data_IF_987122052738
#
_entry.id   IF_987122052738
#
_cell.length_a   1.000
_cell.length_b   1.000
_cell.length_c   1.000
_cell.angle_alpha   90.00
_cell.angle_beta   90.00
_cell.angle_gamma   90.00
#
_symmetry.space_group_name_H-M   'P 1'
#
loop_
_entity.id
_entity.type
_entity.pdbx_description
1 polymer ?
#
# COMPACT_ATOMS: atom_id res chain seq x y z
N UNK A 1 2.02 -11.45 8.10
CA UNK A 1 2.60 -12.28 6.56
C UNK A 1 1.48 -12.63 5.97
N UNK A 2 1.08 -12.43 4.65
CA UNK A 2 0.24 -12.72 3.66
C UNK A 2 0.37 -14.44 3.44
N UNK A 3 1.10 -15.14 3.87
CA UNK A 3 1.77 -16.74 4.18
C UNK A 3 0.45 -17.59 4.61
N UNK A 4 0.05 -16.54 5.43
CA UNK A 4 -0.94 -17.71 6.83
C UNK A 4 -2.37 -17.25 6.44
N UNK A 5 -2.45 -16.22 5.36
CA UNK A 5 -4.16 -15.79 5.37
C UNK A 5 -4.66 -16.49 4.21
N UNK A 6 -5.59 -17.25 3.66
CA UNK A 6 -5.97 -18.01 2.40
C UNK A 6 -6.45 -16.48 1.41
N UNK A 7 -7.07 -15.74 2.08
CA UNK A 7 -7.93 -14.59 2.14
C UNK A 7 -7.18 -13.68 0.78
N UNK A 8 -5.95 -12.93 1.65
CA UNK A 8 -4.67 -12.53 0.97
C UNK A 8 -4.31 -13.01 -0.05
N UNK A 9 -4.16 -14.04 0.25
CA UNK A 9 -3.23 -15.05 -0.99
C UNK A 9 -4.40 -14.62 -2.16
N UNK A 10 -5.72 -15.14 -1.88
CA UNK A 10 -6.18 -15.36 -3.11
C UNK A 10 -6.55 -13.48 -3.66
N UNK A 11 -6.36 -12.91 -2.71
CA UNK A 11 -6.91 -11.33 -3.27
C UNK A 11 -5.29 -11.30 -4.24
N UNK A 12 -4.25 -11.32 -3.70
CA UNK A 12 -3.11 -11.25 -4.40
C UNK A 12 -2.86 -11.39 -5.82
N UNK A 13 -3.47 -12.96 -5.99
CA UNK A 13 -3.75 -13.46 -6.85
C UNK A 13 -4.79 -12.81 -7.99
N UNK A 14 -5.65 -12.52 -7.63
CA UNK A 14 -6.68 -11.78 -8.16
C UNK A 14 -5.91 -10.27 -8.53
N UNK A 15 -5.56 -10.01 -7.92
CA UNK A 15 -4.84 -8.45 -8.40
C UNK A 15 -3.81 -8.64 -9.42
N UNK A 16 -2.82 -9.74 -9.05
CA UNK A 16 -1.91 -10.13 -10.40
C UNK A 16 -2.77 -10.44 -11.38
N UNK A 17 -3.75 -11.46 -11.46
CA UNK A 17 -4.11 -11.72 -13.21
C UNK A 17 -5.44 -10.50 -13.38
N UNK A 18 -5.62 -9.39 -12.63
CA UNK A 18 -6.27 -8.13 -13.10
C UNK A 18 -5.68 -7.49 -13.99
N UNK A 19 -3.70 -7.45 -13.05
CA UNK A 19 -3.17 -6.25 -13.45
C UNK A 19 -2.44 -6.26 -15.04
N UNK A 20 -2.05 -8.15 -14.56
CA UNK A 20 -1.45 -8.81 -16.29
C UNK A 20 -2.04 -8.46 -17.41
N UNK A 21 -3.76 -8.28 -17.08
CA UNK A 21 -5.08 -8.03 -18.07
C UNK A 21 -5.05 -6.69 -18.70
N UNK A 22 -4.92 -5.79 -17.50
CA UNK A 22 -5.06 -4.07 -17.85
C UNK A 22 -3.62 -3.30 -17.51
N UNK A 23 -2.64 -3.79 -17.57
CA UNK A 23 -1.24 -2.68 -17.84
C UNK A 23 -0.46 -3.78 -18.27
N UNK A 24 0.34 -2.83 -18.96
CA UNK A 24 1.66 -3.17 -19.41
C UNK A 24 3.13 -3.13 -19.07
N UNK A 25 2.45 -2.09 -17.59
CA UNK A 25 3.90 -1.91 -16.79
C UNK A 25 4.39 -3.13 -16.01
N UNK A 26 5.82 -2.61 -15.51
CA UNK A 26 6.29 -3.67 -15.00
C UNK A 26 6.03 -3.90 -13.65
N UNK A 27 5.97 -5.60 -13.28
CA UNK A 27 5.25 -5.60 -12.14
C UNK A 27 6.53 -6.21 -10.90
N UNK A 28 6.14 -5.70 -9.83
CA UNK A 28 7.75 -5.17 -8.87
C UNK A 28 6.89 -5.54 -7.47
N UNK A 29 7.70 -6.26 -6.77
CA UNK A 29 7.22 -6.85 -5.34
C UNK A 29 8.73 -7.09 -4.33
N UNK A 30 8.13 -5.79 -3.36
CA UNK A 30 9.07 -5.99 -2.32
C UNK A 30 8.54 -6.99 -1.58
N UNK A 31 9.59 -8.33 -0.68
CA UNK A 31 9.27 -9.01 -0.25
C UNK A 31 10.34 -9.51 0.60
N UNK A 32 9.59 -9.83 1.68
CA UNK A 32 10.08 -10.34 2.95
C UNK A 32 9.97 -11.58 3.14
N UNK A 33 9.30 -12.66 2.56
CA UNK A 33 9.19 -13.55 2.91
C UNK A 33 10.07 -14.61 2.64
N UNK A 34 10.03 -16.38 2.37
CA UNK A 34 11.11 -17.27 2.24
C UNK A 34 11.03 -17.42 0.26
N UNK A 35 11.94 -18.02 0.26
CA UNK A 35 12.03 -18.44 -1.67
C UNK A 35 11.47 -19.82 -1.40
N UNK A 36 10.59 -19.92 -2.19
CA UNK A 36 10.00 -20.99 -2.59
C UNK A 36 8.88 -21.16 -2.07
N UNK A 37 8.17 -20.45 -0.85
CA UNK A 37 6.65 -20.34 -0.71
C UNK A 37 5.55 -20.15 -1.14
N UNK A 38 4.38 -20.50 -0.97
CA UNK A 38 3.48 -20.33 -1.83
C UNK A 38 3.60 -18.63 -2.43
N UNK A 39 3.84 -18.02 -1.47
CA UNK A 39 3.66 -16.85 -2.25
C UNK A 39 4.69 -15.97 -3.41
N UNK A 40 5.92 -16.69 -3.05
CA UNK A 40 7.31 -16.32 -4.08
C UNK A 40 6.81 -17.21 -4.92
N UNK A 41 6.51 -18.33 -4.92
CA UNK A 41 6.01 -19.20 -6.15
C UNK A 41 5.01 -18.48 -7.17
N UNK A 42 3.94 -18.16 -6.42
CA UNK A 42 2.69 -17.18 -7.44
C UNK A 42 3.67 -15.98 -7.87
N UNK A 43 4.06 -15.28 -7.17
CA UNK A 43 5.02 -14.30 -7.87
C UNK A 43 5.40 -14.68 -8.98
N UNK A 44 6.27 -15.95 -9.09
CA UNK A 44 7.13 -16.39 -10.02
C UNK A 44 6.02 -16.53 -11.40
N UNK A 45 4.50 -17.65 -11.25
CA UNK A 45 4.36 -17.78 -11.95
C UNK A 45 3.45 -16.91 -13.27
N UNK A 46 3.52 -15.58 -12.52
CA UNK A 46 2.81 -14.33 -12.98
C UNK A 46 4.19 -13.65 -13.26
N UNK A 47 5.08 -14.02 -13.21
CA UNK A 47 6.41 -13.20 -13.64
C UNK A 47 6.71 -11.76 -13.08
N UNK A 48 6.19 -12.08 -11.81
CA UNK A 48 6.87 -10.89 -11.49
C UNK A 48 8.01 -10.52 -10.92
N UNK A 49 8.54 -9.23 -11.08
CA UNK A 49 10.20 -9.29 -10.30
C UNK A 49 10.18 -9.08 -8.86
N UNK A 50 11.02 -9.84 -7.87
CA UNK A 50 10.90 -10.45 -6.67
C UNK A 50 11.89 -9.54 -6.31
N UNK A 51 11.67 -8.67 -5.55
CA UNK A 51 13.00 -8.28 -4.59
C UNK A 51 13.32 -8.37 -3.21
N UNK A 52 14.13 -9.08 -2.63
CA UNK A 52 13.61 -10.00 -1.30
C UNK A 52 14.82 -8.40 -0.54
N UNK A 53 13.39 -8.38 0.24
CA UNK A 53 14.37 -6.91 1.60
C UNK A 53 14.07 -6.91 2.72
N UNK A 54 14.47 -6.36 3.29
CA UNK A 54 14.32 -6.76 4.69
C UNK A 54 14.28 -5.05 5.39
N UNK A 55 13.11 -4.74 6.21
CA UNK A 55 13.31 -3.51 6.88
C UNK A 55 14.19 -3.27 7.62
N UNK A 56 15.09 -1.60 7.11
CA UNK A 56 16.13 -1.70 8.18
C UNK A 56 15.86 -1.20 10.08
N UNK A 57 14.31 -0.66 10.24
CA UNK A 57 14.10 -0.48 11.09
C UNK A 57 12.76 -1.43 11.79
N UNK A 58 13.24 -2.25 11.66
CA UNK A 58 12.05 -3.39 12.07
C UNK A 58 12.12 -3.35 13.73
N UNK A 59 13.35 -2.78 14.35
CA UNK A 59 13.49 -2.54 15.46
C UNK A 59 12.63 -1.31 16.25
N UNK A 60 12.70 -0.56 15.66
CA UNK A 60 12.33 0.47 15.90
C UNK A 60 10.27 0.53 15.36
N UNK A 61 10.48 -0.26 14.38
CA UNK A 61 9.18 -0.38 14.39
C UNK A 61 8.40 -1.22 15.85
N UNK A 62 9.18 -2.48 16.25
CA UNK A 62 8.45 -2.96 17.48
C UNK A 62 8.17 -2.23 18.76
N UNK A 63 9.32 -0.81 18.61
CA UNK A 63 9.57 -0.01 20.00
C UNK A 63 8.27 1.34 20.16
N UNK A 64 7.79 1.58 18.91
CA UNK A 64 6.92 2.58 18.26
C UNK A 64 5.36 1.79 18.90
N UNK A 65 5.52 0.82 18.37
CA UNK A 65 4.15 -0.30 18.21
C UNK A 65 3.87 -1.23 19.16
N UNK A 66 4.12 -1.15 20.12
CA UNK A 66 4.37 -2.46 21.34
C UNK A 66 3.57 -3.04 21.82
N UNK A 67 3.39 -4.47 22.08
CA UNK A 67 2.09 -4.85 22.18
C UNK A 67 1.31 -4.38 23.62
N UNK A 68 1.75 -3.53 24.55
CA UNK A 68 1.45 -2.59 25.15
C UNK A 68 0.20 -1.98 24.41
N UNK A 69 1.00 -1.16 23.78
CA UNK A 69 0.82 0.53 23.28
C UNK A 69 -0.56 -0.19 22.27
N UNK A 70 -0.41 -1.09 21.84
CA UNK A 70 -1.35 -1.85 20.37
C UNK A 70 -2.69 -2.31 21.24
N UNK A 71 -2.71 -2.77 22.76
CA UNK A 71 -3.53 -3.05 23.19
C UNK A 71 -4.58 -2.19 23.51
N UNK A 72 -3.91 -0.82 24.46
CA UNK A 72 -4.06 0.33 24.88
C UNK A 72 -4.87 1.46 23.78
N UNK A 73 -4.38 1.41 22.73
CA UNK A 73 -4.63 2.61 21.85
C UNK A 73 -5.54 2.02 20.72
N UNK A 74 -5.31 0.92 20.48
CA UNK A 74 -5.98 0.39 19.21
C UNK A 74 -7.68 -1.18 19.85
N UNK A 75 -6.89 -1.22 20.96
CA UNK A 75 -7.98 -2.09 21.51
C UNK A 75 -7.74 -3.86 20.66
N UNK A 76 -6.73 -4.01 20.61
CA UNK A 76 -5.94 -5.28 19.63
C UNK A 76 -4.42 -5.00 19.51
N UNK A 77 -4.32 -6.89 19.72
CA UNK A 77 -3.01 -6.72 19.43
C UNK A 77 -3.00 -7.10 17.67
N UNK A 78 -1.53 -6.27 17.36
CA UNK A 78 -1.48 -6.76 15.71
C UNK A 78 -0.28 -7.55 15.46
N UNK A 79 0.13 -8.69 14.84
CA UNK A 79 1.07 -9.58 14.52
C UNK A 79 1.98 -8.03 13.71
N UNK A 80 3.24 -8.19 14.40
CA UNK A 80 4.76 -7.14 13.51
C UNK A 80 4.77 -7.82 12.01
N UNK A 81 4.36 -8.87 12.10
CA UNK A 81 4.86 -9.21 10.06
C UNK A 81 3.98 -8.23 9.15
N UNK A 82 2.52 -7.75 9.67
CA UNK A 82 1.74 -7.32 9.33
C UNK A 82 1.53 -5.82 8.98
N UNK A 83 2.62 -5.06 9.94
CA UNK A 83 2.75 -3.78 10.20
C UNK A 83 4.03 -3.39 9.44
N UNK A 84 5.43 -4.58 9.40
CA UNK A 84 6.21 -4.24 8.29
C UNK A 84 6.13 -5.02 7.16
N UNK A 85 5.04 -5.50 6.72
CA UNK A 85 4.23 -5.70 5.17
C UNK A 85 3.79 -3.50 5.18
N UNK A 86 3.27 -3.54 5.71
CA UNK A 86 2.82 -2.30 5.39
C UNK A 86 3.96 -0.60 5.09
N UNK A 87 5.11 -0.52 5.99
CA UNK A 87 6.18 -0.10 5.86
C UNK A 87 7.13 -0.42 4.57
N UNK A 88 6.62 -1.96 4.24
CA UNK A 88 7.79 -1.88 3.03
C UNK A 88 7.45 -0.95 1.83
N UNK A 89 6.40 -0.15 1.84
CA UNK A 89 6.13 0.73 0.64
C UNK A 89 7.02 2.16 1.31
N UNK A 90 7.33 2.43 2.27
CA UNK A 90 8.39 3.45 2.38
C UNK A 90 9.88 3.53 1.83
N UNK A 91 10.35 1.84 1.56
CA UNK A 91 11.51 1.47 1.12
C UNK A 91 11.45 1.60 -0.47
N UNK A 92 10.21 2.20 -1.45
CA UNK A 92 10.79 2.22 -2.58
C UNK A 92 11.56 3.11 -3.35
N UNK A 93 11.50 3.98 -2.79
CA UNK A 93 12.41 5.45 -3.66
C UNK A 93 13.71 4.88 -3.24
N UNK A 94 14.35 4.31 -2.11
CA UNK A 94 15.69 4.17 -1.84
C UNK A 94 15.97 2.47 -2.70
N UNK A 95 15.32 1.71 -3.20
CA UNK A 95 15.38 0.24 -3.87
C UNK A 95 15.18 0.62 -5.16
N UNK A 96 14.00 1.21 -5.48
CA UNK A 96 13.81 1.52 -6.82
C UNK A 96 14.98 2.26 -7.27
N UNK A 97 15.44 2.01 -8.83
CA UNK A 97 16.81 2.92 -9.49
C UNK A 97 16.20 3.02 -10.94
N UNK A 98 15.85 2.18 -11.67
CA UNK A 98 15.68 2.26 -13.28
C UNK A 98 14.09 3.52 -13.66
N UNK A 99 13.56 3.74 -12.84
CA UNK A 99 11.73 4.00 -12.79
C UNK A 99 12.13 5.63 -12.33
N UNK A 100 11.70 6.81 -12.67
CA UNK A 100 11.38 8.12 -12.26
C UNK A 100 9.68 7.89 -11.49
N UNK A 101 9.17 7.26 -11.84
CA UNK A 101 7.83 7.09 -11.34
C UNK A 101 7.00 5.45 -11.10
N UNK A 102 6.38 5.06 -10.32
CA UNK A 102 6.25 4.26 -9.94
C UNK A 102 4.50 4.13 -9.95
N UNK A 103 4.03 3.52 -9.75
CA UNK A 103 2.36 3.25 -9.57
C UNK A 103 2.51 2.21 -8.18
N UNK A 104 2.46 2.39 -7.12
CA UNK A 104 2.44 1.98 -5.85
C UNK A 104 0.89 1.16 -5.65
N UNK A 105 0.72 -0.36 -5.45
CA UNK A 105 -0.60 -0.48 -5.05
C UNK A 105 -0.55 -1.28 -4.10
N UNK A 106 -1.45 -1.54 -3.11
CA UNK A 106 -1.82 -2.77 -2.14
C UNK A 106 -2.25 -4.15 -2.76
N UNK A 107 -2.15 -5.10 -2.38
CA UNK A 107 -2.44 -6.37 -2.59
C UNK A 107 -3.87 -6.97 -2.98
N UNK A 108 -4.62 -5.88 -2.46
CA UNK A 108 -6.11 -6.43 -2.84
C UNK A 108 -7.03 -5.30 -3.68
N UNK A 109 -6.45 -5.09 -5.04
CA UNK A 109 -6.61 -4.20 -5.75
C UNK A 109 -6.94 -5.31 -7.02
N UNK A 110 -8.23 -4.67 -7.29
CA UNK A 110 -8.49 -5.05 -9.15
C UNK A 110 -8.34 -4.01 -9.77
N UNK A 111 -7.37 -4.35 -11.08
CA UNK A 111 -7.05 -3.90 -12.01
C UNK A 111 -8.75 -3.95 -13.03
N UNK A 112 -9.73 -2.64 -13.28
CA UNK A 112 -10.51 -2.85 -13.91
C UNK A 112 -10.88 -2.47 -14.72
N UNK A 113 -9.78 -1.56 -15.45
CA UNK A 113 -9.69 -0.82 -16.84
C UNK A 113 -7.99 -0.47 -17.12
N UNK A 114 -7.65 -0.30 -18.52
CA UNK A 114 -6.32 0.18 -18.62
C UNK A 114 -6.03 1.25 -18.02
N UNK A 115 -4.16 0.62 -17.24
CA UNK A 115 -3.50 1.82 -16.51
C UNK A 115 -2.59 2.14 -17.82
N UNK A 116 -2.27 3.17 -18.45
CA UNK A 116 -1.31 3.70 -18.76
C UNK A 116 -0.04 4.53 -18.47
N UNK A 117 0.73 3.93 -18.52
CA UNK A 117 1.95 5.17 -18.13
C UNK A 117 1.64 6.93 -18.37
N UNK A 118 1.01 6.93 -19.26
CA UNK A 118 0.96 8.56 -19.92
C UNK A 118 -0.38 9.07 -19.39
N UNK A 119 -1.14 8.27 -18.65
CA UNK A 119 -2.79 8.73 -18.03
C UNK A 119 -1.90 8.79 -16.25
N UNK A 120 -1.30 8.85 -15.79
CA UNK A 120 -0.56 8.67 -14.98
C UNK A 120 -0.06 10.37 -14.37
N UNK A 121 -0.79 11.01 -13.06
CA UNK A 121 0.38 12.26 -13.14
C UNK A 121 1.59 11.93 -12.44
N UNK A 122 2.62 12.82 -13.19
CA UNK A 122 3.96 13.20 -12.65
C UNK A 122 4.34 14.11 -11.16
N UNK A 123 3.94 13.74 -10.23
CA UNK A 123 4.03 14.62 -9.02
C UNK A 123 5.07 14.56 -8.55
N UNK A 124 5.13 16.09 -7.91
CA UNK A 124 6.55 16.22 -7.44
C UNK A 124 7.55 15.19 -6.29
N UNK A 125 6.57 15.11 -5.57
CA UNK A 125 6.44 13.92 -4.52
C UNK A 125 5.87 12.45 -5.04
N UNK A 126 4.30 12.82 -4.69
CA UNK A 126 3.62 11.50 -4.54
C UNK A 126 2.28 12.27 -5.14
N UNK A 127 1.36 11.44 -6.11
CA UNK A 127 -0.31 11.41 -6.02
C UNK A 127 -0.71 10.38 -4.94
N UNK A 128 -2.17 10.56 -4.49
CA UNK A 128 -2.83 9.91 -3.87
C UNK A 128 -4.63 10.60 -4.13
N UNK A 129 -5.38 9.26 -4.30
CA UNK A 129 -6.76 10.12 -3.94
C UNK A 129 -7.42 10.02 -2.99
N UNK A 130 -7.76 11.20 -2.96
CA UNK A 130 -8.61 11.62 -1.13
C UNK A 130 -9.14 10.90 -0.38
N UNK A 131 -8.94 10.42 0.84
CA UNK A 131 -10.08 9.73 1.22
C UNK A 131 -11.11 10.99 2.17
N UNK A 132 -12.30 10.58 1.95
CA UNK A 132 -13.66 11.97 2.52
C UNK A 132 -13.82 11.80 3.15
N UNK A 133 -14.03 12.22 4.32
CA UNK A 133 -14.69 12.07 5.35
C UNK A 133 -16.50 11.83 5.12
N UNK A 134 -17.19 10.96 5.98
CA UNK A 134 -18.40 10.39 5.29
C UNK A 134 -19.44 11.89 5.05
N UNK A 135 -19.44 12.47 6.32
CA UNK A 135 -20.76 13.69 6.34
C UNK A 135 -19.86 15.08 5.72
N UNK A 136 -19.09 15.24 5.39
CA UNK A 136 -18.70 16.41 4.98
C UNK A 136 -18.14 16.66 3.86
N UNK A 137 -17.68 15.57 2.83
CA UNK A 137 -17.30 15.17 1.89
C UNK A 137 -15.37 16.46 2.12
N UNK A 138 -14.87 16.26 2.81
CA UNK A 138 -13.60 17.22 3.22
C UNK A 138 -12.26 15.99 3.51
N UNK A 139 -11.60 16.72 2.79
CA UNK A 139 -10.23 15.51 2.63
C UNK A 139 -9.26 16.31 4.08
N UNK A 140 -9.14 14.81 4.60
CA UNK A 140 -8.32 15.33 5.93
C UNK A 140 -7.13 14.66 6.08
N UNK A 141 -7.14 13.58 5.27
CA UNK A 141 -6.33 12.70 4.87
C UNK A 141 -6.26 12.12 3.53
N UNK A 142 -5.34 11.11 2.67
CA UNK A 142 -5.62 10.39 1.88
C UNK A 142 -4.95 8.96 2.23
N UNK A 143 -6.01 7.69 1.49
CA UNK A 143 -5.35 6.34 1.96
C UNK A 143 -4.20 5.99 0.98
N UNK A 144 -3.29 5.13 1.45
CA UNK A 144 -2.09 4.90 0.91
C UNK A 144 -2.42 3.63 0.22
N UNK A 145 -2.88 2.97 -0.25
CA UNK A 145 -3.09 1.86 -0.80
C UNK A 145 -2.61 1.64 -2.16
N UNK A 146 -3.08 3.53 -3.01
CA UNK A 146 -2.18 3.38 -4.38
C UNK A 146 -1.96 4.88 -4.17
N UNK A 147 -0.74 4.66 -5.03
CA UNK A 147 -0.05 5.87 -4.77
C UNK A 147 0.77 5.88 -6.24
N UNK A 148 1.50 6.73 -6.49
CA UNK A 148 2.08 7.45 -7.70
C UNK A 148 3.06 8.18 -6.91
N UNK A 149 4.34 7.50 -7.09
CA UNK A 149 5.77 8.34 -6.80
C UNK A 149 6.79 8.57 -7.32
N UNK A 150 7.24 10.05 -6.98
CA UNK A 150 8.08 10.60 -7.71
C UNK A 150 9.52 9.63 -6.96
N UNK A 151 10.36 9.17 -7.61
CA UNK A 151 11.22 8.07 -6.89
C UNK A 151 12.54 9.11 -6.35
N UNK A 152 12.38 9.95 -6.87
CA UNK A 152 13.67 11.34 -6.55
C UNK A 152 13.07 11.78 -5.16
N UNK A 153 11.53 12.88 -4.99
CA UNK A 153 11.01 13.41 -4.46
C UNK A 153 10.70 12.49 -3.03
N UNK A 154 9.96 11.44 -3.48
CA UNK A 154 10.11 10.78 -2.50
C UNK A 154 11.49 10.20 -1.68
N UNK A 155 12.58 10.25 -2.18
CA UNK A 155 13.94 10.15 -1.27
C UNK A 155 14.14 11.35 -0.25
N UNK A 156 13.73 12.13 -0.56
CA UNK A 156 13.76 13.35 0.22
C UNK A 156 12.90 12.99 1.49
N UNK A 157 11.26 12.86 1.23
CA UNK A 157 10.71 12.92 1.96
C UNK A 157 11.21 11.21 3.00
N UNK A 158 11.56 10.09 2.43
CA UNK A 158 12.23 9.16 2.93
C UNK A 158 13.72 9.24 4.39
N UNK A 159 14.58 10.14 4.19
CA UNK A 159 15.46 10.67 4.86
C UNK A 159 14.80 11.94 5.99
N UNK A 160 13.21 12.39 6.20
CA UNK A 160 12.60 13.13 7.36
C UNK A 160 11.64 11.77 8.42
N UNK A 161 11.71 10.67 7.09
CA UNK A 161 10.76 9.65 7.84
C UNK A 161 11.74 8.66 8.56
N UNK A 162 13.10 8.31 7.86
CA UNK A 162 14.18 8.15 8.92
C UNK A 162 14.31 8.57 10.04
N UNK A 163 14.56 9.98 10.37
CA UNK A 163 14.63 10.48 11.48
C UNK A 163 13.64 10.42 12.40
N UNK A 164 12.51 10.28 11.74
CA UNK A 164 11.28 9.93 12.77
C UNK A 164 11.29 8.57 13.65
N UNK A 165 11.77 7.79 12.65
CA UNK A 165 12.06 6.35 13.27
C UNK A 165 13.28 6.60 14.07
N UNK A 166 14.43 7.06 13.77
CA UNK A 166 15.40 6.84 14.96
C UNK A 166 14.96 7.76 16.32
N UNK A 167 14.24 8.45 16.14
CA UNK A 167 13.29 9.45 17.26
C UNK A 167 12.73 8.34 18.19
N UNK A 168 12.17 7.24 17.51
CA UNK A 168 10.57 6.65 17.66
C UNK A 168 9.37 7.36 18.02
N UNK A 169 9.30 8.12 16.93
CA UNK A 169 8.26 9.46 16.74
C UNK A 169 7.18 8.79 15.77
N UNK A 170 6.08 8.46 16.81
CA UNK A 170 4.57 8.35 15.79
C UNK A 170 4.12 9.16 15.10
N UNK A 171 3.98 8.54 13.72
CA UNK A 171 3.66 9.64 13.16
C UNK A 171 1.95 10.29 13.94
N UNK A 172 1.16 11.45 13.80
CA UNK A 172 0.15 12.22 14.41
C UNK A 172 -1.21 12.37 13.48
N UNK A 173 -0.72 11.99 12.24
CA UNK A 173 -1.64 12.19 10.80
C UNK A 173 -2.56 10.50 10.98
N UNK A 174 -2.17 9.66 11.66
CA UNK A 174 -3.10 8.47 11.26
C UNK A 174 -1.74 7.26 12.03
N UNK A 175 -2.70 6.13 11.39
CA UNK A 175 -1.83 4.36 11.94
C UNK A 175 -0.96 4.30 10.80
N UNK A 176 0.13 3.82 11.34
CA UNK A 176 1.37 3.43 10.81
C UNK A 176 1.92 3.70 9.81
N UNK A 177 2.60 3.23 8.39
CA UNK A 177 2.67 3.55 6.85
C UNK A 177 2.29 5.25 6.54
N UNK A 178 0.50 4.67 6.17
CA UNK A 178 -0.20 5.76 5.91
C UNK A 178 -0.18 6.92 6.74
N UNK A 179 -0.05 7.00 8.48
CA UNK A 179 -0.24 8.32 9.29
C UNK A 179 1.32 9.06 8.61
N UNK A 180 2.60 8.15 8.79
CA UNK A 180 3.93 8.70 8.03
C UNK A 180 3.77 9.35 6.73
N UNK A 181 3.10 9.03 5.83
CA UNK A 181 3.35 9.11 4.72
C UNK A 181 2.04 10.76 4.38
N UNK A 182 0.73 10.97 5.04
CA UNK A 182 0.38 11.99 5.52
C UNK A 182 0.97 12.75 6.26
N UNK A 183 1.25 12.70 6.97
CA UNK A 183 2.36 13.91 8.32
C UNK A 183 3.27 14.76 7.21
N UNK A 184 4.10 13.94 5.96
CA UNK A 184 4.88 14.37 5.18
C UNK A 184 4.92 14.71 3.75
N UNK A 185 3.68 14.09 3.14
CA UNK A 185 3.52 14.70 2.30
C UNK A 185 1.93 15.11 1.80
N UNK A 186 0.95 15.15 2.87
CA UNK A 186 -0.44 15.53 2.83
C UNK A 186 -0.59 17.18 1.94
N UNK A 187 0.42 18.00 2.30
CA UNK A 187 0.26 19.34 2.03
C UNK A 187 1.42 19.37 0.54
N UNK A 188 1.95 18.69 0.37
CA UNK A 188 2.55 18.35 -1.26
C UNK A 188 2.67 17.57 -2.09
N UNK A 189 1.22 16.93 -1.51
CA UNK A 189 0.74 15.97 -2.53
C UNK A 189 0.01 16.26 -3.81
N UNK A 190 -0.16 15.67 -5.12
CA UNK A 190 -1.11 16.12 -6.54
C UNK A 190 -1.99 15.31 -5.56
N UNK A 191 -3.56 15.82 -6.46
CA UNK A 191 -4.89 14.40 -6.25
C UNK A 191 -4.75 13.52 -7.08
N UNK A 192 -4.82 12.56 -7.35
CA UNK A 192 -4.68 11.47 -8.13
C UNK A 192 -6.68 11.28 -8.16
N UNK A 193 -6.70 11.28 -9.27
CA UNK A 193 -8.57 11.04 -9.36
C UNK A 193 -9.34 9.80 -8.52
N UNK A 194 -10.34 9.88 -8.18
CA UNK A 194 -10.88 9.39 -7.09
C UNK A 194 -11.50 7.87 -8.08
N UNK A 195 -11.08 7.75 -9.11
CA UNK A 195 -11.01 6.31 -9.78
C UNK A 195 -10.25 5.55 -9.52
N UNK A 196 -8.91 5.77 -9.29
CA UNK A 196 -7.71 5.12 -9.46
C UNK A 196 -7.59 4.51 -8.03
N UNK A 197 -8.77 4.73 -6.88
CA UNK A 197 -8.78 4.49 -6.16
C UNK A 197 -10.12 4.08 -4.88
N UNK A 198 -10.84 3.75 -6.28
CA UNK A 198 -12.47 3.19 -5.83
C UNK A 198 -12.73 2.44 -4.80
N UNK A 199 -13.96 2.40 -3.88
CA UNK A 199 -13.84 1.49 -2.86
C UNK A 199 -14.96 0.99 -3.03
N UNK A 200 -15.14 -0.26 -3.02
CA UNK A 200 -16.82 -0.98 -2.92
C UNK A 200 -17.30 -0.48 -2.37
N UNK A 201 -17.58 0.06 -1.23
CA UNK A 201 -18.86 0.10 -0.26
C UNK A 201 -19.00 1.18 -0.86
N UNK A 202 -18.52 2.55 -1.95
CA UNK A 202 -19.01 3.92 -2.01
C UNK A 202 -20.18 3.32 -3.32
N UNK A 203 -20.12 1.91 -3.66
CA UNK A 203 -21.23 1.58 -5.06
C UNK A 203 -20.37 1.46 -6.27
N UNK A 204 -21.39 1.32 -7.13
CA UNK A 204 -20.95 0.63 -8.23
C UNK A 204 -20.36 1.69 -9.12
N UNK A 205 -19.23 2.41 -9.37
CA UNK A 205 -18.56 3.03 -10.93
C UNK A 205 -18.31 2.57 -11.60
N UNK A 206 -18.92 2.36 -12.94
CA UNK A 206 -18.55 2.13 -14.51
C UNK A 206 -16.98 2.61 -14.80
N UNK A 207 -16.25 3.30 -14.42
CA UNK A 207 -15.66 4.47 -14.86
C UNK A 207 -14.33 4.24 -13.57
N UNK A 208 -14.31 3.23 -12.59
CA UNK A 208 -12.97 3.00 -11.70
C UNK A 208 -12.23 2.23 -12.57
N UNK A 209 -10.86 2.80 -12.40
CA UNK A 209 -9.89 2.57 -12.95
C UNK A 209 -9.11 1.69 -12.24
N UNK A 210 -9.29 0.97 -10.66
CA UNK A 210 -8.42 0.68 -9.81
C UNK A 210 -9.36 0.27 -8.74
N UNK A 211 -10.12 -0.34 -8.55
CA UNK A 211 -11.06 -1.08 -6.90
C UNK A 211 -10.06 -1.52 -5.94
N UNK A 212 -10.26 -0.56 -5.13
CA UNK A 212 -9.45 -1.13 -3.55
C UNK A 212 -10.56 -1.58 -2.67
N UNK A 213 -10.33 -3.06 -2.06
CA UNK A 213 -10.97 -3.53 -1.13
C UNK A 213 -10.61 -3.11 -0.07
N UNK A 214 -10.76 -2.04 0.67
CA UNK A 214 -9.80 -1.51 1.95
C UNK A 214 -10.78 -2.11 2.60
N UNK A 215 -10.78 -2.30 3.98
CA UNK A 215 -11.14 -3.43 4.93
C UNK A 215 -11.86 -4.70 4.90
N UNK A 216 -13.15 -4.92 4.32
CA UNK A 216 -13.80 -5.72 4.11
C UNK A 216 -13.39 -6.68 3.14
N UNK A 217 -12.58 -7.83 2.84
CA UNK A 217 -12.74 -8.19 1.82
C UNK A 217 -13.59 -9.38 1.29
N UNK A 218 -13.48 -9.44 -0.33
CA UNK A 218 -15.05 -9.94 -0.55
C UNK A 218 -14.95 -11.38 -0.19
N UNK A 219 -13.71 -12.05 -0.08
CA UNK A 219 -13.79 -13.34 0.35
C UNK A 219 -13.61 -13.83 1.50
N UNK A 220 -14.18 -12.70 2.80
CA UNK A 220 -14.30 -13.31 4.19
C UNK A 220 -15.66 -13.73 4.46
N UNK A 221 -16.51 -13.31 3.59
CA UNK A 221 -18.05 -13.49 4.00
C UNK A 221 -18.41 -14.70 3.24
N UNK A 222 -17.59 -15.34 2.19
CA UNK A 222 -18.17 -16.73 1.78
C UNK A 222 -18.11 -18.01 1.94
N UNK A 223 -17.50 -18.27 3.47
CA UNK A 223 -17.95 -18.80 4.64
C UNK A 223 -18.90 -18.80 5.72
N UNK A 224 -19.26 -18.08 5.62
CA UNK A 224 -20.65 -17.43 6.62
C UNK A 224 -21.97 -17.85 5.94
N UNK A 225 -21.67 -18.30 4.75
CA UNK A 225 -22.72 -18.40 3.59
C UNK A 225 -23.06 -19.92 3.40
N UNK A 226 -22.50 -20.49 3.66
CA UNK A 226 -22.45 -22.42 3.52
C UNK A 226 -23.16 -22.77 4.46
#
# INVERSE_FOLDING_TARGET
SIVNRKDYFNMLKVTLISARKNTSLRLICLYDGKIGDPVYNLLKDFKVEIIIHELPYKKELMEIYSHEWMETELGKDIEYSRIFGTFMRMEIPIIEKEDEYVLYTDMDIIFNDDILLKDLPHPAYLAAAPEFERDTKRMSYFNAGILVMNIQGMRIKYQQFVEMMKKRQRSTSGLFDQGYLNELCFNDMEILPIEYNWKPYWGINGNAKLIHFHGMKPCSNLEEAG
#
